data_IF_967686231412
#
_entry.id   IF_967686231412
#
_cell.length_a   1.000
_cell.length_b   1.000
_cell.length_c   1.000
_cell.angle_alpha   90.00
_cell.angle_beta   90.00
_cell.angle_gamma   90.00
#
_symmetry.space_group_name_H-M   'P 1'
#
loop_
_entity.id
_entity.type
_entity.pdbx_description
1 polymer ?
#
# COMPACT_ATOMS: atom_id res chain seq x y z
N UNK A 1 17.40 51.61 -13.60
CA UNK A 1 18.24 50.44 -14.10
C UNK A 1 17.26 49.38 -12.74
N UNK A 2 16.10 49.08 -13.46
CA UNK A 2 15.15 48.18 -12.79
C UNK A 2 15.96 46.97 -12.62
N UNK A 3 16.74 46.25 -11.54
CA UNK A 3 17.15 45.02 -11.50
C UNK A 3 16.11 43.69 -12.42
N UNK A 4 16.18 42.80 -12.97
CA UNK A 4 15.18 41.76 -13.76
C UNK A 4 14.96 41.06 -11.81
N UNK A 5 13.53 41.09 -11.36
CA UNK A 5 13.07 40.54 -10.31
C UNK A 5 13.60 38.96 -11.15
N UNK A 6 14.08 37.96 -10.01
CA UNK A 6 14.21 36.10 -10.10
C UNK A 6 13.15 35.75 -10.12
N UNK A 7 12.52 36.00 -11.17
CA UNK A 7 11.27 34.79 -11.28
C UNK A 7 11.55 33.79 -10.62
N UNK A 8 11.16 33.34 -9.41
CA UNK A 8 11.42 32.14 -8.35
C UNK A 8 11.60 31.02 -9.83
N UNK A 9 12.73 30.43 -9.58
CA UNK A 9 13.10 29.47 -10.78
C UNK A 9 12.51 28.31 -10.36
N UNK A 10 11.62 27.39 -10.60
CA UNK A 10 10.81 26.07 -10.15
C UNK A 10 11.96 25.08 -10.67
N UNK A 11 12.62 24.58 -9.49
CA UNK A 11 13.91 23.23 -9.75
C UNK A 11 13.19 22.02 -10.92
N UNK A 12 14.57 21.88 -11.68
CA UNK A 12 14.19 21.51 -12.83
C UNK A 12 13.26 19.87 -12.77
N UNK A 13 13.42 19.23 -11.47
CA UNK A 13 12.58 18.15 -11.07
C UNK A 13 11.18 18.40 -11.08
N UNK A 14 10.99 19.68 -10.35
CA UNK A 14 9.56 20.06 -10.23
C UNK A 14 8.97 20.01 -11.56
N UNK A 15 9.63 20.61 -13.09
CA UNK A 15 9.13 21.05 -13.67
C UNK A 15 8.57 19.52 -14.50
N UNK A 16 9.80 18.77 -14.56
CA UNK A 16 9.81 17.29 -15.20
C UNK A 16 8.62 16.29 -14.43
N UNK A 17 8.59 16.80 -13.04
CA UNK A 17 7.14 16.24 -12.57
C UNK A 17 5.91 16.82 -13.10
N UNK A 18 5.54 17.85 -13.28
CA UNK A 18 4.38 18.57 -14.14
C UNK A 18 4.53 17.67 -15.33
N UNK A 19 5.65 17.78 -16.31
CA UNK A 19 5.18 17.10 -17.73
C UNK A 19 4.71 15.31 -17.29
N UNK A 20 5.24 14.97 -16.50
CA UNK A 20 4.78 13.21 -16.22
C UNK A 20 3.19 13.52 -15.58
N UNK A 21 2.60 14.71 -14.89
CA UNK A 21 1.47 14.45 -14.61
C UNK A 21 0.78 14.94 -15.43
N UNK A 22 1.09 15.93 -16.49
CA UNK A 22 0.22 16.30 -17.91
C UNK A 22 0.32 14.78 -18.54
N UNK A 23 0.98 14.09 -19.04
CA UNK A 23 1.19 12.98 -19.86
C UNK A 23 0.13 11.98 -19.36
N UNK A 24 -0.04 11.63 -17.75
CA UNK A 24 -1.42 11.25 -17.09
C UNK A 24 -2.98 11.74 -17.04
N UNK A 25 -2.60 12.82 -18.03
CA UNK A 25 -3.78 13.92 -17.51
C UNK A 25 -4.44 14.49 -16.49
N UNK A 26 -3.53 14.20 -15.50
CA UNK A 26 -3.55 14.89 -14.20
C UNK A 26 -3.40 16.52 -14.48
N UNK A 27 -4.15 17.52 -14.43
CA UNK A 27 -3.95 18.40 -14.52
C UNK A 27 -4.24 19.50 -13.27
N UNK A 28 -4.74 18.77 -12.11
CA UNK A 28 -5.09 19.38 -10.90
C UNK A 28 -4.67 18.10 -9.09
N UNK A 29 -3.16 18.94 -9.24
CA UNK A 29 -3.16 18.91 -8.05
C UNK A 29 -2.16 19.60 -7.04
N UNK A 30 -2.07 19.30 -5.54
CA UNK A 30 -1.40 20.61 -4.61
C UNK A 30 -0.24 20.55 -5.15
N UNK A 31 0.52 21.83 -4.55
CA UNK A 31 1.80 22.30 -4.85
C UNK A 31 2.72 21.58 -4.31
N UNK A 32 2.23 20.23 -2.59
CA UNK A 32 3.33 20.23 -2.12
C UNK A 32 3.29 18.53 -3.25
N UNK A 33 2.80 18.04 -3.77
CA UNK A 33 2.67 16.73 -4.62
C UNK A 33 3.78 16.58 -5.02
N UNK A 34 4.69 17.15 -5.70
CA UNK A 34 5.99 17.01 -6.56
C UNK A 34 6.84 17.01 -5.51
N UNK A 35 6.89 17.89 -4.30
CA UNK A 35 7.67 17.73 -3.00
C UNK A 35 7.82 16.29 -2.59
N UNK A 36 6.57 15.91 -2.48
CA UNK A 36 6.90 14.54 -1.21
C UNK A 36 6.83 13.56 -2.41
N UNK A 37 6.87 13.40 -3.77
CA UNK A 37 6.92 12.85 -4.83
C UNK A 37 8.30 12.59 -4.72
N UNK A 38 9.29 13.83 -4.83
CA UNK A 38 11.01 13.68 -4.96
C UNK A 38 11.43 13.09 -3.56
N UNK A 39 10.78 13.04 -2.27
CA UNK A 39 11.36 13.08 -1.23
C UNK A 39 11.13 11.64 -0.93
N UNK A 40 10.06 11.22 -1.82
CA UNK A 40 9.91 9.69 -1.81
C UNK A 40 10.93 8.93 -2.92
N UNK A 41 11.05 9.36 -4.08
CA UNK A 41 12.03 8.37 -5.11
C UNK A 41 13.35 8.75 -4.27
N UNK A 42 13.61 9.64 -3.43
CA UNK A 42 15.31 10.30 -2.84
C UNK A 42 15.45 8.95 -2.11
N UNK A 43 14.35 8.73 -1.07
CA UNK A 43 14.34 7.78 -0.36
C UNK A 43 14.46 6.39 -0.36
N UNK A 44 13.92 6.07 -1.34
CA UNK A 44 13.26 4.79 -2.66
C UNK A 44 14.96 4.34 -2.87
N UNK A 45 15.55 5.33 -3.23
CA UNK A 45 16.59 5.14 -4.42
C UNK A 45 17.96 4.81 -3.44
N UNK A 46 17.85 5.59 -2.18
CA UNK A 46 18.77 5.53 -1.27
C UNK A 46 18.72 4.51 -0.18
N UNK A 47 17.79 3.73 0.04
CA UNK A 47 17.51 2.28 0.32
C UNK A 47 17.78 1.29 -0.57
N UNK A 48 17.41 1.35 -2.00
CA UNK A 48 17.98 0.47 -2.59
C UNK A 48 19.09 0.70 -3.13
N UNK A 49 20.35 1.49 -2.77
CA UNK A 49 21.05 1.64 -3.64
C UNK A 49 22.47 0.89 -2.05
N UNK A 50 21.81 1.27 -0.84
CA UNK A 50 21.97 0.53 0.16
C UNK A 50 22.27 -1.05 0.38
N UNK A 51 20.93 -1.37 -0.24
CA UNK A 51 20.76 -2.76 -0.34
C UNK A 51 21.44 -3.43 -1.33
N UNK A 52 21.78 -2.73 -2.28
CA UNK A 52 22.63 -3.24 -3.44
C UNK A 52 24.38 -3.28 -3.24
N UNK A 53 24.54 -2.26 -2.42
CA UNK A 53 25.77 -2.41 -1.64
C UNK A 53 26.58 -3.74 -1.03
N UNK A 54 25.53 -3.95 -0.21
CA UNK A 54 25.68 -5.22 1.05
C UNK A 54 25.49 -6.14 -0.06
N UNK A 55 24.60 -6.61 -1.30
CA UNK A 55 24.66 -7.46 -2.00
C UNK A 55 26.13 -7.71 -2.96
N UNK A 56 26.48 -6.48 -3.17
CA UNK A 56 27.49 -6.84 -3.82
C UNK A 56 29.01 -6.59 -2.92
N UNK A 57 29.28 -6.38 -1.31
CA UNK A 57 29.70 -7.11 -0.72
C UNK A 57 29.73 -8.58 -0.42
N UNK A 58 28.89 -8.67 -0.03
CA UNK A 58 28.45 -10.63 -0.02
C UNK A 58 28.90 -11.38 -1.55
N UNK A 59 28.74 -10.71 -2.44
CA UNK A 59 28.99 -11.78 -3.76
C UNK A 59 30.65 -11.71 -4.23
N UNK A 60 31.17 -10.66 -3.44
CA UNK A 60 32.98 -10.84 -3.22
C UNK A 60 33.60 -11.97 -2.38
N UNK A 61 32.51 -12.22 -1.71
CA UNK A 61 33.57 -13.48 -0.83
C UNK A 61 34.37 -13.07 0.34
N UNK A 62 34.53 -12.21 0.78
CA UNK A 62 35.25 -11.33 2.13
C UNK A 62 36.86 -11.30 1.60
N UNK A 63 37.05 -11.35 0.55
CA UNK A 63 38.58 -10.57 -0.20
C UNK A 63 38.23 -9.00 -0.36
N UNK A 64 38.93 -8.89 0.79
CA UNK A 64 39.09 -7.50 1.36
C UNK A 64 38.88 -6.07 -0.32
N UNK A 65 38.58 -6.48 -0.92
CA UNK A 65 38.76 -5.26 -2.31
C UNK A 65 37.65 -5.35 -2.10
N UNK A 66 36.59 -4.16 -1.19
CA UNK A 66 35.88 -3.42 -1.40
C UNK A 66 35.51 -2.42 -2.25
N UNK A 67 35.05 -3.26 -3.74
CA UNK A 67 35.19 -2.57 -5.29
C UNK A 67 33.95 -1.90 -4.98
N UNK A 68 33.99 -0.65 -4.65
CA UNK A 68 32.38 0.53 -4.91
C UNK A 68 31.61 0.30 -6.07
N UNK A 69 32.05 -0.29 -6.97
CA UNK A 69 31.24 -0.79 -8.34
C UNK A 69 30.49 -1.61 -8.26
N UNK A 70 28.45 -0.71 -7.64
CA UNK A 70 27.82 -1.51 -7.73
C UNK A 70 27.28 -2.22 -8.98
N UNK A 71 27.28 -3.52 -9.44
CA UNK A 71 26.83 -3.56 -10.76
C UNK A 71 25.06 -3.74 -11.26
N UNK A 72 24.97 -3.67 -12.28
CA UNK A 72 23.12 -3.81 -12.39
C UNK A 72 22.67 -4.95 -11.89
N UNK A 73 23.34 -5.91 -11.54
CA UNK A 73 22.35 -7.20 -11.19
C UNK A 73 22.17 -6.79 -9.49
N UNK A 74 23.00 -6.41 -8.87
CA UNK A 74 23.07 -5.90 -7.46
C UNK A 74 21.97 -5.65 -7.48
N UNK A 75 21.57 -3.99 -8.02
CA UNK A 75 20.08 -3.29 -7.80
C UNK A 75 19.23 -3.69 -8.30
N UNK A 76 19.03 -4.81 -9.11
CA UNK A 76 17.73 -5.91 -9.95
C UNK A 76 17.49 -6.87 -8.83
N UNK A 77 18.48 -7.31 -7.75
CA UNK A 77 18.28 -7.80 -6.80
C UNK A 77 17.59 -7.18 -5.80
N UNK A 78 18.24 -6.03 -5.21
CA UNK A 78 17.27 -5.24 -4.33
C UNK A 78 16.13 -4.30 -4.48
N UNK A 79 16.08 -4.59 -5.78
CA UNK A 79 14.65 -4.11 -6.24
C UNK A 79 13.80 -5.06 -6.08
N UNK A 80 13.83 -6.51 -6.60
CA UNK A 80 13.12 -7.80 -6.62
C UNK A 80 13.19 -8.25 -5.05
N UNK A 81 14.00 -8.25 -4.26
CA UNK A 81 13.68 -8.22 -2.83
C UNK A 81 12.31 -7.48 -2.01
N UNK A 82 12.50 -6.43 -2.58
CA UNK A 82 11.60 -5.11 -1.86
C UNK A 82 10.02 -5.32 -2.80
N UNK A 83 10.23 -5.54 -3.71
CA UNK A 83 9.14 -5.60 -4.57
C UNK A 83 7.71 -6.71 -4.10
N UNK A 84 8.42 -8.03 -3.49
CA UNK A 84 8.04 -8.80 -2.81
C UNK A 84 6.79 -7.97 -1.67
N UNK A 85 7.26 -7.35 -1.08
CA UNK A 85 6.52 -7.01 0.76
C UNK A 85 6.04 -5.16 0.00
N UNK A 86 6.76 -4.08 -0.34
CA UNK A 86 6.44 -2.88 -0.61
C UNK A 86 4.94 -2.62 -2.13
N UNK A 87 5.36 -3.42 -3.11
CA UNK A 87 4.51 -2.75 -4.38
C UNK A 87 3.32 -3.96 -4.36
N UNK A 88 2.64 -3.43 -4.79
CA UNK A 88 1.21 -4.47 -5.33
C UNK A 88 2.01 -5.21 -6.75
N UNK A 89 1.73 -6.52 -6.17
CA UNK A 89 2.24 -7.48 -7.32
C UNK A 89 0.89 -6.95 -7.97
N UNK A 90 0.59 -7.02 -9.62
CA UNK A 90 -0.53 -7.38 -10.27
C UNK A 90 -0.98 -8.77 -9.59
N UNK A 91 -2.45 -8.39 -9.68
CA UNK A 91 -3.57 -9.29 -8.73
C UNK A 91 -2.93 -10.80 -9.56
N UNK A 92 -2.82 -11.96 -9.16
CA UNK A 92 -2.46 -13.03 -9.74
C UNK A 92 -3.71 -13.26 -10.34
N UNK A 93 -4.23 -13.71 -11.71
CA UNK A 93 -5.56 -14.00 -12.31
C UNK A 93 -5.91 -15.32 -11.88
N UNK A 94 -5.02 -16.10 -11.87
CA UNK A 94 -5.54 -17.46 -11.61
C UNK A 94 -5.69 -18.05 -9.94
N UNK A 95 -5.24 -16.98 -9.36
CA UNK A 95 -5.57 -17.03 -7.85
C UNK A 95 -6.37 -16.29 -7.40
N UNK A 96 -7.00 -15.45 -8.45
CA UNK A 96 -8.37 -14.30 -7.92
C UNK A 96 -9.48 -15.42 -8.57
N UNK A 97 -9.32 -16.63 -9.51
CA UNK A 97 -10.37 -17.05 -10.15
C UNK A 97 -10.57 -18.58 -9.76
N UNK A 98 -9.90 -18.77 -9.15
CA UNK A 98 -9.72 -20.29 -7.86
C UNK A 98 -10.67 -20.00 -6.97
N UNK A 99 -10.19 -18.81 -6.30
CA UNK A 99 -11.04 -17.71 -4.75
C UNK A 99 -12.37 -17.93 -5.10
N UNK A 100 -12.41 -17.37 -6.28
CA UNK A 100 -14.15 -17.17 -7.01
C UNK A 100 -14.55 -17.99 -7.25
N UNK A 101 -13.88 -19.27 -7.85
CA UNK A 101 -14.50 -20.45 -7.89
C UNK A 101 -14.95 -21.30 -6.59
N UNK A 102 -14.06 -21.36 -5.79
CA UNK A 102 -14.24 -22.00 -4.14
C UNK A 102 -15.53 -21.13 -3.65
N UNK A 103 -15.77 -19.92 -3.81
CA UNK A 103 -16.85 -19.27 -2.85
C UNK A 103 -17.77 -18.98 -3.86
N UNK A 104 -17.68 -19.05 -5.27
CA UNK A 104 -18.93 -19.28 -5.75
C UNK A 104 -19.77 -20.85 -5.83
N UNK A 105 -19.27 -21.79 -5.31
CA UNK A 105 -19.73 -23.27 -5.19
C UNK A 105 -20.43 -23.19 -4.30
N UNK A 106 -20.90 -22.61 -3.30
CA UNK A 106 -21.72 -22.65 -2.23
C UNK A 106 -23.12 -21.56 -2.86
N UNK A 107 -24.07 -22.69 -2.88
CA UNK A 107 -25.28 -21.67 -3.47
C UNK A 107 -25.85 -20.23 -2.72
N UNK A 108 -26.60 -19.66 -2.88
CA UNK A 108 -26.57 -18.62 -2.63
C UNK A 108 -27.74 -18.79 -1.14
N UNK A 109 -27.92 -18.43 -0.10
CA UNK A 109 -29.26 -18.47 1.00
C UNK A 109 -31.04 -18.24 0.05
N UNK A 110 -31.32 -19.06 1.29
CA UNK A 110 -32.63 -19.24 0.87
C UNK A 110 -32.68 -17.43 1.57
N UNK A 111 -33.75 -16.72 0.48
CA UNK A 111 -34.35 -15.23 0.82
C UNK A 111 -35.67 -15.36 1.56
N UNK A 112 -36.09 -14.82 2.56
CA UNK A 112 -37.45 -14.79 2.94
C UNK A 112 -38.24 -13.62 2.15
N UNK A 113 -39.41 -14.28 1.48
CA UNK A 113 -39.98 -13.26 0.87
C UNK A 113 -40.58 -11.59 1.16
N UNK A 114 -40.08 -11.08 2.76
CA UNK A 114 -40.40 -9.94 3.28
C UNK A 114 -39.76 -9.07 2.25
N UNK A 115 -40.52 -8.07 1.92
CA UNK A 115 -40.25 -6.28 1.79
C UNK A 115 -39.31 -5.65 2.90
N UNK A 116 -37.88 -6.04 2.85
CA UNK A 116 -37.19 -4.89 3.67
C UNK A 116 -35.74 -5.53 3.65
N UNK A 117 -34.73 -4.76 4.61
CA UNK A 117 -33.61 -5.76 4.79
C UNK A 117 -33.99 -6.35 5.63
N UNK A 118 -32.78 -7.68 5.39
CA UNK A 118 -32.64 -8.43 6.50
C UNK A 118 -31.14 -8.30 7.24
N UNK A 119 -31.23 -7.98 8.00
CA UNK A 119 -30.34 -7.59 8.84
C UNK A 119 -29.36 -8.87 9.63
N UNK A 120 -28.61 -9.07 9.91
CA UNK A 120 -27.77 -10.56 10.68
C UNK A 120 -28.54 -10.43 12.22
N UNK A 121 -28.37 -11.70 12.72
CA UNK A 121 -29.01 -11.74 14.20
C UNK A 121 -28.13 -10.22 14.84
N UNK A 122 -29.13 -10.58 15.90
CA UNK A 122 -28.70 -8.70 17.20
C UNK A 122 -27.40 -9.26 17.50
N UNK A 123 -26.70 -10.38 17.86
CA UNK A 123 -25.41 -10.70 18.46
C UNK A 123 -24.02 -9.92 17.73
N UNK A 124 -24.73 -10.01 16.16
CA UNK A 124 -23.82 -9.54 14.73
C UNK A 124 -24.37 -8.29 14.42
N UNK A 125 -25.21 -8.09 14.67
CA UNK A 125 -25.35 -6.61 14.57
C UNK A 125 -24.90 -5.49 15.39
N UNK A 126 -24.09 -4.57 15.23
CA UNK A 126 -23.61 -3.26 16.03
C UNK A 126 -24.88 -2.46 15.73
N UNK A 127 -25.39 -2.88 17.13
CA UNK A 127 -26.26 -1.74 17.50
C UNK A 127 -25.46 -0.94 18.59
N UNK A 128 -25.51 0.46 18.15
CA UNK A 128 -24.74 1.88 18.97
C UNK A 128 -25.16 1.48 20.04
N UNK A 129 -24.73 0.70 21.01
CA UNK A 129 -24.57 0.40 22.30
C UNK A 129 -23.29 1.48 22.87
N UNK A 130 -23.60 1.95 24.10
CA UNK A 130 -21.85 2.33 25.05
C UNK A 130 -21.25 1.69 25.36
N UNK A 131 -20.10 1.77 24.69
CA UNK A 131 -18.75 0.97 25.59
C UNK A 131 -18.99 0.45 26.60
N UNK A 132 -19.71 1.01 27.82
CA UNK A 132 -19.74 0.79 29.22
C UNK A 132 -20.78 -0.72 29.40
N UNK A 133 -21.62 -0.56 28.05
CA UNK A 133 -22.92 -1.43 28.59
C UNK A 133 -22.34 -2.82 27.58
N UNK A 134 -21.35 -3.48 27.51
CA UNK A 134 -20.75 -4.27 26.98
C UNK A 134 -19.99 -5.41 28.03
N UNK A 135 -20.16 -5.02 29.84
CA UNK A 135 -19.52 -5.75 30.67
C UNK A 135 -21.15 -6.58 31.20
N UNK A 136 -22.02 -6.06 30.67
CA UNK A 136 -23.58 -6.73 31.59
C UNK A 136 -23.93 -7.91 30.40
N UNK A 137 -23.58 -8.18 30.10
CA UNK A 137 -23.87 -9.34 28.88
C UNK A 137 -22.66 -10.38 28.98
N UNK A 138 -21.92 -10.58 29.92
CA UNK A 138 -21.05 -11.39 30.23
C UNK A 138 -21.36 -13.10 31.46
N UNK A 139 -22.48 -11.86 32.02
CA UNK A 139 -23.21 -13.06 33.04
C UNK A 139 -24.22 -13.95 32.73
N UNK A 140 -23.98 -14.92 32.64
CA UNK A 140 -24.83 -16.13 32.48
C UNK A 140 -26.01 -16.62 33.17
N UNK A 141 -26.83 -16.28 31.59
CA UNK A 141 -28.44 -16.40 32.23
C UNK A 141 -28.46 -17.31 33.07
N UNK A 142 -28.98 -16.93 34.75
CA UNK A 142 -29.19 -18.12 35.65
C UNK A 142 -30.62 -18.37 35.32
N UNK A 143 -30.55 -20.22 35.26
CA UNK A 143 -31.63 -21.15 35.25
C UNK A 143 -32.94 -20.64 35.87
N UNK A 144 -33.51 -19.72 35.52
CA UNK A 144 -34.93 -19.94 36.00
C UNK A 144 -36.02 -21.43 36.09
N UNK A 145 -35.59 -22.14 37.21
CA UNK A 145 -36.39 -23.48 37.17
C UNK A 145 -37.16 -23.39 37.97
N UNK A 146 -38.69 -24.16 37.68
CA UNK A 146 -39.86 -24.11 38.43
C UNK A 146 -41.03 -23.13 37.45
#
# INVERSE_FOLDING_TARGET
MSKPESSSAVPRDVRLLHLIFATQGVSSYQDHVPLQLMDFAHRYTTSVLKDALVYNDHAKGGSGSSSATVSTDDIRLAIAARTNYQFKPTPPKELMLELAHERNSKPLPQVPPKWGLNLPPEKYCLTARDFADLEEDEQPSKKMRS
#
